data_IF_841023542241
#
_entry.id   IF_841023542241
#
_cell.length_a   1.000
_cell.length_b   1.000
_cell.length_c   1.000
_cell.angle_alpha   90.00
_cell.angle_beta   90.00
_cell.angle_gamma   90.00
#
_symmetry.space_group_name_H-M   'P 1'
#
loop_
_entity.id
_entity.type
_entity.pdbx_description
1 polymer ?
#
# COMPACT_ATOMS: atom_id res chain seq x y z
N UNK A 1 -5.31 32.67 -81.82
CA UNK A 1 -6.44 32.27 -81.07
C UNK A 1 -5.78 31.25 -79.58
N UNK A 2 -6.19 32.14 -78.55
CA UNK A 2 -5.94 31.32 -77.28
C UNK A 2 -6.21 32.64 -76.10
N UNK A 3 -7.58 32.70 -75.57
CA UNK A 3 -8.29 33.52 -74.92
C UNK A 3 -8.10 33.11 -73.32
N UNK A 4 -6.69 33.11 -72.32
CA UNK A 4 -6.63 32.64 -71.15
C UNK A 4 -7.92 33.41 -70.01
N UNK A 5 -8.75 33.12 -70.15
CA UNK A 5 -9.60 33.45 -68.71
C UNK A 5 -9.15 33.17 -67.37
N UNK A 6 -8.52 34.39 -66.80
CA UNK A 6 -8.33 34.41 -65.39
C UNK A 6 -9.48 33.46 -64.46
N UNK A 7 -9.00 32.64 -64.22
CA UNK A 7 -9.73 31.64 -62.72
C UNK A 7 -9.86 32.81 -61.94
N UNK A 8 -11.38 33.21 -61.58
CA UNK A 8 -11.97 34.00 -60.30
C UNK A 8 -11.50 33.17 -58.82
N UNK A 9 -10.90 33.75 -58.26
CA UNK A 9 -10.28 33.09 -57.29
C UNK A 9 -11.10 32.55 -56.53
N UNK A 10 -12.48 32.23 -56.54
CA UNK A 10 -13.72 31.61 -55.53
C UNK A 10 -13.29 30.37 -56.21
N UNK A 11 -13.07 30.21 -57.15
CA UNK A 11 -13.15 28.19 -57.79
C UNK A 11 -11.67 27.92 -57.03
N UNK A 12 -10.60 28.95 -57.36
CA UNK A 12 -9.42 28.28 -56.77
C UNK A 12 -9.13 27.92 -55.07
N UNK A 13 -10.00 28.83 -54.54
CA UNK A 13 -10.36 28.81 -53.45
C UNK A 13 -10.78 27.43 -52.68
N UNK A 14 -11.76 27.07 -53.47
CA UNK A 14 -13.10 26.10 -53.60
C UNK A 14 -12.22 24.87 -53.56
N UNK A 15 -11.14 24.35 -55.02
CA UNK A 15 -10.28 23.59 -55.24
C UNK A 15 -8.87 23.43 -53.52
N UNK A 16 -8.76 24.47 -53.15
CA UNK A 16 -7.91 24.11 -52.13
C UNK A 16 -8.89 23.86 -50.88
N UNK A 17 -9.59 24.49 -50.49
CA UNK A 17 -10.46 23.86 -49.51
C UNK A 17 -10.88 22.87 -49.77
N UNK A 18 -11.80 21.96 -50.79
CA UNK A 18 -11.72 20.59 -51.48
C UNK A 18 -10.36 19.79 -50.92
N UNK A 19 -9.07 20.14 -51.33
CA UNK A 19 -7.71 19.48 -51.25
C UNK A 19 -7.25 19.69 -49.68
N UNK A 20 -7.49 20.36 -49.19
CA UNK A 20 -7.63 20.40 -47.45
C UNK A 20 -8.28 19.47 -46.81
N UNK A 21 -9.69 19.10 -47.25
CA UNK A 21 -10.56 17.99 -46.77
C UNK A 21 -9.86 16.54 -46.90
N UNK A 22 -8.94 16.47 -47.66
CA UNK A 22 -8.78 15.24 -48.50
C UNK A 22 -7.11 14.66 -47.49
N UNK A 23 -6.29 15.52 -46.94
CA UNK A 23 -5.41 15.39 -46.01
C UNK A 23 -6.19 14.91 -44.27
N UNK A 24 -7.11 14.20 -44.37
CA UNK A 24 -7.86 13.38 -43.60
C UNK A 24 -7.14 13.65 -42.07
N UNK A 25 -8.47 14.02 -41.54
CA UNK A 25 -8.95 13.74 -40.37
C UNK A 25 -9.13 11.96 -40.18
N UNK A 26 -8.97 11.28 -41.07
CA UNK A 26 -8.99 9.57 -40.41
C UNK A 26 -7.17 9.61 -40.35
N UNK A 27 -6.44 9.71 -40.88
CA UNK A 27 -5.24 9.67 -40.64
C UNK A 27 -4.47 10.30 -39.30
N UNK A 28 -5.17 11.33 -39.05
CA UNK A 28 -5.46 11.46 -37.70
C UNK A 28 -6.10 10.26 -36.26
N UNK A 29 -6.99 10.58 -37.15
CA UNK A 29 -7.85 9.11 -35.88
C UNK A 29 -7.29 8.23 -35.63
N UNK A 30 -6.15 7.31 -37.02
CA UNK A 30 -5.91 6.34 -36.71
C UNK A 30 -4.49 6.30 -36.34
N UNK A 31 -3.71 7.23 -36.23
CA UNK A 31 -2.66 7.99 -35.77
C UNK A 31 -2.77 7.23 -34.30
N UNK A 32 -3.93 8.35 -33.78
CA UNK A 32 -4.54 8.52 -32.54
C UNK A 32 -4.87 7.22 -32.04
N UNK A 33 -5.35 6.86 -32.50
CA UNK A 33 -5.79 4.88 -32.01
C UNK A 33 -4.61 4.29 -31.99
N UNK A 34 -3.53 3.93 -32.75
CA UNK A 34 -2.29 3.38 -32.67
C UNK A 34 -1.65 3.37 -31.75
N UNK A 35 -1.57 5.19 -31.41
CA UNK A 35 -0.45 5.52 -30.48
C UNK A 35 -1.10 5.08 -29.08
N UNK A 36 -2.85 5.38 -28.84
CA UNK A 36 -3.41 4.95 -27.52
C UNK A 36 -3.72 3.75 -27.73
N UNK A 37 -3.21 2.86 -28.64
CA UNK A 37 -3.20 1.60 -28.57
C UNK A 37 -2.13 0.81 -27.89
N UNK A 38 -0.14 1.77 -28.04
CA UNK A 38 0.94 1.42 -27.64
C UNK A 38 0.80 1.89 -25.98
N UNK A 39 0.30 2.70 -25.98
CA UNK A 39 -0.12 3.17 -24.23
C UNK A 39 -0.69 2.40 -23.66
N UNK A 40 -2.24 1.52 -24.47
CA UNK A 40 -3.14 0.39 -23.02
C UNK A 40 -2.15 -1.15 -23.21
N UNK A 41 -0.64 -0.51 -23.37
CA UNK A 41 0.36 -1.69 -22.86
C UNK A 41 1.03 -1.14 -21.62
N UNK A 42 1.24 -0.48 -21.17
CA UNK A 42 1.82 0.05 -20.10
C UNK A 42 1.06 0.26 -18.77
N UNK A 43 1.58 -0.89 -18.04
CA UNK A 43 0.86 -1.50 -16.67
C UNK A 43 0.84 -0.12 -15.72
N UNK A 44 -0.28 0.60 -15.04
CA UNK A 44 -0.03 1.35 -14.30
C UNK A 44 0.97 1.66 -13.26
N UNK A 45 1.64 2.54 -12.79
CA UNK A 45 3.08 2.73 -12.90
C UNK A 45 2.46 2.92 -10.92
N UNK A 46 1.62 3.06 -10.49
CA UNK A 46 0.55 2.81 -9.10
C UNK A 46 0.57 1.42 -8.74
N UNK A 47 0.20 0.61 -9.91
CA UNK A 47 -0.35 -0.79 -10.32
C UNK A 47 1.01 -1.59 -9.85
N UNK A 48 1.66 -1.50 -10.43
CA UNK A 48 3.39 -2.01 -10.09
C UNK A 48 4.17 -1.79 -9.00
N UNK A 49 4.12 -0.64 -8.39
CA UNK A 49 4.88 -0.45 -7.33
C UNK A 49 4.16 -1.23 -6.25
N UNK A 50 2.93 -1.51 -5.96
CA UNK A 50 1.91 -1.51 -5.09
C UNK A 50 2.22 -3.24 -4.94
N UNK A 51 2.51 -3.61 -6.05
CA UNK A 51 2.50 -5.33 -6.46
C UNK A 51 4.38 -5.53 -5.66
N UNK A 52 5.06 -4.91 -6.45
CA UNK A 52 6.74 -5.17 -5.71
C UNK A 52 7.14 -4.68 -4.62
N UNK A 53 6.12 -3.75 -3.82
CA UNK A 53 5.91 -3.30 -2.49
C UNK A 53 5.34 -4.47 -1.45
N UNK A 54 4.47 -5.10 -2.26
CA UNK A 54 4.17 -6.15 -1.12
C UNK A 54 4.60 -7.06 -1.16
N UNK A 55 5.62 -7.85 -2.33
CA UNK A 55 6.14 -8.71 -2.93
C UNK A 55 7.73 -8.96 -1.45
N UNK A 56 7.77 -7.65 -1.48
CA UNK A 56 9.06 -7.10 -0.28
C UNK A 56 8.55 -7.64 0.69
N UNK A 57 7.22 -7.32 1.36
CA UNK A 57 6.87 -7.13 2.72
C UNK A 57 6.99 -8.26 2.86
N UNK A 58 5.91 -9.26 1.83
CA UNK A 58 5.89 -10.70 2.25
C UNK A 58 6.97 -11.22 2.41
N UNK A 59 8.09 -11.45 1.82
CA UNK A 59 9.43 -11.19 2.04
C UNK A 59 9.95 -11.63 3.43
N UNK A 60 9.92 -10.41 3.80
CA UNK A 60 10.64 -9.74 5.05
C UNK A 60 9.54 -10.38 6.02
N UNK A 61 8.38 -10.58 5.66
CA UNK A 61 7.04 -11.56 7.00
C UNK A 61 7.93 -12.98 6.88
N UNK A 62 8.01 -13.51 6.11
CA UNK A 62 8.74 -14.88 5.81
C UNK A 62 10.11 -15.15 7.19
N UNK A 63 10.96 -14.31 6.72
CA UNK A 63 11.96 -13.95 7.50
C UNK A 63 12.08 -13.68 8.80
N UNK A 64 10.73 -12.69 9.40
CA UNK A 64 10.53 -12.86 10.49
C UNK A 64 9.77 -13.38 10.99
N UNK A 65 9.36 -14.29 10.53
CA UNK A 65 8.26 -15.72 11.00
C UNK A 65 9.15 -17.13 11.53
N UNK A 66 10.35 -17.08 10.29
CA UNK A 66 11.93 -18.18 10.32
C UNK A 66 12.24 -17.79 11.71
N UNK A 67 13.03 -16.64 11.64
CA UNK A 67 13.84 -16.05 12.95
C UNK A 67 12.94 -16.15 14.25
N UNK A 68 11.63 -15.84 14.05
CA UNK A 68 10.60 -16.24 15.37
C UNK A 68 10.79 -17.48 15.81
N UNK A 69 10.36 -18.63 14.88
CA UNK A 69 10.12 -20.06 15.55
C UNK A 69 11.69 -20.56 16.07
N UNK A 70 12.68 -19.92 15.05
CA UNK A 70 14.11 -20.93 15.43
C UNK A 70 14.08 -20.53 16.74
N UNK A 71 13.90 -18.61 17.51
CA UNK A 71 14.33 -18.53 18.34
C UNK A 71 13.52 -19.02 19.70
N UNK A 72 12.55 -18.53 19.63
CA UNK A 72 11.12 -19.43 20.13
C UNK A 72 11.80 -21.12 20.49
N UNK A 73 11.47 -21.99 19.69
CA UNK A 73 12.06 -23.31 19.47
C UNK A 73 13.70 -23.18 20.38
N UNK A 74 14.59 -22.52 20.53
CA UNK A 74 15.62 -22.53 20.93
C UNK A 74 15.98 -21.88 22.64
N UNK A 75 14.56 -21.50 22.69
CA UNK A 75 14.44 -20.70 24.39
C UNK A 75 14.47 -21.69 25.24
N UNK A 76 15.39 -21.99 26.11
CA UNK A 76 15.44 -22.68 27.47
C UNK A 76 15.89 -21.84 28.41
N UNK A 77 14.35 -22.21 28.86
CA UNK A 77 14.19 -21.99 30.44
C UNK A 77 14.14 -22.21 31.33
N UNK A 78 15.42 -22.13 32.86
CA UNK A 78 16.27 -22.33 33.74
C UNK A 78 15.38 -21.89 34.29
N UNK A 79 14.16 -22.67 35.11
CA UNK A 79 13.27 -22.03 36.18
C UNK A 79 13.95 -22.68 37.45
N UNK A 80 15.14 -21.91 37.44
CA UNK A 80 16.05 -22.00 39.33
C UNK A 80 15.00 -22.39 40.35
N UNK A 81 15.52 -23.19 40.94
CA UNK A 81 14.36 -22.47 42.44
C UNK A 81 13.96 -21.66 42.71
N UNK A 82 13.34 -20.77 43.83
CA UNK A 82 12.75 -19.26 44.08
C UNK A 82 14.36 -19.26 45.14
N UNK A 83 15.21 -18.21 44.52
CA UNK A 83 16.54 -18.07 45.82
C UNK A 83 15.88 -17.64 47.30
N UNK A 84 15.93 -18.84 47.62
CA UNK A 84 15.92 -18.76 49.28
C UNK A 84 17.14 -17.94 49.31
N UNK A 85 16.37 -17.14 50.93
CA UNK A 85 17.04 -15.49 51.48
C UNK A 85 18.26 -15.92 52.26
N UNK A 86 19.14 -15.09 51.89
CA UNK A 86 20.67 -15.42 52.31
C UNK A 86 20.44 -16.06 54.30
N UNK A 87 20.45 -17.10 54.72
CA UNK A 87 20.83 -17.86 55.78
C UNK A 87 21.64 -18.93 55.76
N UNK A 88 23.03 -18.75 56.36
CA UNK A 88 23.76 -19.87 57.02
C UNK A 88 25.08 -18.78 57.05
N UNK A 89 25.17 -18.33 58.41
CA UNK A 89 26.61 -18.47 58.82
C UNK A 89 27.08 -19.21 59.58
N UNK A 90 28.19 -19.37 59.39
CA UNK A 90 29.15 -20.43 60.19
C UNK A 90 30.22 -21.44 59.22
N UNK A 91 31.26 -21.03 59.07
CA UNK A 91 32.76 -21.77 59.39
C UNK A 91 33.91 -21.20 58.89
N UNK A 92 35.10 -20.76 59.59
CA UNK A 92 36.47 -20.02 58.98
C UNK A 92 37.43 -21.92 58.91
N UNK A 93 37.67 -21.05 57.52
CA UNK A 93 38.16 -22.43 57.05
C UNK A 93 39.01 -21.99 55.47
N UNK A 94 40.29 -20.89 55.71
CA UNK A 94 41.52 -20.66 54.59
C UNK A 94 41.74 -21.72 53.27
N UNK A 95 41.37 -21.17 52.24
CA UNK A 95 42.88 -21.16 51.16
C UNK A 95 42.24 -20.54 49.92
N UNK A 96 42.76 -19.74 49.12
CA UNK A 96 44.17 -19.47 48.73
C UNK A 96 44.31 -18.74 47.38
N UNK A 97 45.78 -17.92 47.32
CA UNK A 97 45.22 -17.05 46.15
C UNK A 97 44.96 -17.30 44.85
N UNK A 98 45.21 -17.80 43.73
CA UNK A 98 44.77 -18.15 42.33
C UNK A 98 44.89 -16.68 41.16
N UNK A 99 46.08 -16.35 40.49
CA UNK A 99 46.41 -15.66 39.91
C UNK A 99 45.82 -16.24 38.48
N UNK A 100 45.22 -14.86 37.67
CA UNK A 100 44.43 -15.05 36.29
C UNK A 100 45.00 -15.74 35.59
N UNK A 101 44.50 -16.06 33.83
CA UNK A 101 45.33 -15.07 33.11
C UNK A 101 44.09 -14.51 32.09
N UNK A 102 44.12 -13.03 31.80
CA UNK A 102 44.25 -12.51 30.56
C UNK A 102 43.05 -13.21 29.61
N UNK A 103 41.87 -12.41 29.30
CA UNK A 103 41.48 -11.84 28.22
C UNK A 103 40.95 -12.16 26.81
N UNK A 104 39.73 -12.51 27.37
CA UNK A 104 38.87 -12.87 26.24
C UNK A 104 38.00 -12.20 25.22
N UNK A 105 37.76 -12.04 24.23
CA UNK A 105 36.88 -10.97 23.15
C UNK A 105 35.64 -10.58 23.77
N UNK A 106 35.77 -9.19 23.83
CA UNK A 106 34.32 -8.82 24.35
C UNK A 106 33.33 -9.20 23.60
N UNK A 107 32.48 -9.40 23.43
CA UNK A 107 31.02 -9.46 22.55
C UNK A 107 30.63 -8.05 23.05
N UNK A 108 29.97 -7.27 22.10
CA UNK A 108 29.18 -6.20 22.15
C UNK A 108 27.67 -6.47 22.37
N UNK A 109 27.25 -5.79 23.45
CA UNK A 109 25.84 -6.24 23.23
C UNK A 109 25.15 -6.13 22.31
N UNK A 110 23.17 -6.91 22.45
CA UNK A 110 22.88 -6.36 21.33
C UNK A 110 21.96 -5.22 21.34
N UNK A 111 22.10 -4.42 20.73
CA UNK A 111 21.37 -3.15 20.05
C UNK A 111 19.62 -3.62 20.31
N UNK A 112 19.24 -3.29 21.28
CA UNK A 112 17.73 -3.41 21.35
C UNK A 112 16.91 -2.42 20.99
N UNK A 113 16.17 -2.50 19.69
CA UNK A 113 15.11 -2.18 19.06
C UNK A 113 14.22 -2.06 19.59
N UNK A 114 13.81 -0.75 20.81
CA UNK A 114 12.28 -0.51 21.28
C UNK A 114 11.26 -0.47 19.76
N UNK A 115 9.98 -1.53 19.41
CA UNK A 115 9.29 -0.89 18.33
C UNK A 115 8.19 -0.29 19.18
N UNK A 116 8.00 0.57 18.56
CA UNK A 116 6.18 1.35 18.72
C UNK A 116 5.34 0.62 18.45
N UNK A 117 4.35 0.36 19.14
CA UNK A 117 3.17 -0.52 19.13
C UNK A 117 2.88 -0.19 17.79
N UNK A 118 1.85 -1.13 16.95
CA UNK A 118 1.81 -1.58 15.96
C UNK A 118 0.36 -2.10 15.89
N UNK A 119 -0.91 -1.76 16.77
CA UNK A 119 -1.73 -1.79 16.88
C UNK A 119 -2.58 -1.20 15.54
N UNK A 120 -2.69 -2.26 14.21
CA UNK A 120 -3.79 -1.85 13.36
C UNK A 120 -3.57 -2.81 12.13
N UNK A 121 -3.69 -4.23 12.44
CA UNK A 121 -3.88 -5.14 11.56
C UNK A 121 -4.99 -5.12 10.83
N UNK A 122 -5.50 -4.17 9.23
CA UNK A 122 -6.67 -4.32 8.82
C UNK A 122 -7.03 -5.90 8.67
N UNK A 123 -8.19 -6.47 9.11
CA UNK A 123 -8.62 -7.64 8.60
C UNK A 123 -8.65 -8.21 6.58
N UNK A 124 -8.12 -9.07 6.36
CA UNK A 124 -8.52 -9.67 4.80
C UNK A 124 -9.48 -10.96 4.83
N UNK A 125 -10.52 -9.86 4.93
CA UNK A 125 -11.86 -10.23 4.37
C UNK A 125 -11.78 -10.69 2.91
N UNK A 126 -12.00 -11.86 2.43
CA UNK A 126 -11.68 -12.53 0.97
C UNK A 126 -13.07 -12.16 0.72
N UNK A 127 -13.73 -11.17 -0.25
CA UNK A 127 -15.43 -11.26 -0.02
C UNK A 127 -14.61 -10.50 -2.06
N UNK A 128 -14.49 -11.58 -3.12
CA UNK A 128 -14.68 -11.03 -4.18
C UNK A 128 -16.30 -11.15 -4.66
N UNK A 129 -16.63 -9.91 -4.48
CA UNK A 129 -18.48 -9.90 -5.19
C UNK A 129 -18.09 -9.27 -6.61
N UNK A 130 -19.16 -9.30 -7.41
CA UNK A 130 -19.67 -8.62 -8.76
C UNK A 130 -19.20 -7.48 -8.25
N UNK A 131 -18.39 -6.89 -9.14
CA UNK A 131 -17.75 -5.09 -9.35
C UNK A 131 -19.00 -4.87 -10.01
N UNK A 132 -19.88 -3.65 -9.34
CA UNK A 132 -21.13 -3.24 -9.95
C UNK A 132 -20.60 -2.18 -11.08
N UNK A 133 -21.48 -2.36 -12.32
CA UNK A 133 -19.98 -1.55 -13.56
C UNK A 133 -20.12 -0.08 -13.04
N UNK A 134 -19.52 0.84 -13.77
CA UNK A 134 -18.91 1.91 -13.15
C UNK A 134 -19.79 3.48 -13.57
N UNK A 135 -21.07 3.02 -13.89
CA UNK A 135 -22.16 3.88 -15.14
C UNK A 135 -23.35 3.60 -14.26
N UNK A 136 -23.15 4.04 -12.90
CA UNK A 136 -24.68 5.23 -12.23
C UNK A 136 -24.71 6.25 -11.98
N UNK A 137 -25.14 7.37 -12.20
CA UNK A 137 -25.17 8.66 -11.65
C UNK A 137 -25.14 9.13 -10.45
N UNK A 138 -24.35 9.71 -10.24
CA UNK A 138 -23.87 10.17 -8.50
C UNK A 138 -25.30 10.17 -7.76
N UNK A 139 -25.53 9.29 -7.20
CA UNK A 139 -26.82 9.37 -6.04
C UNK A 139 -26.42 10.24 -5.27
N UNK A 140 -26.80 11.24 -5.56
CA UNK A 140 -27.06 12.52 -4.33
C UNK A 140 -27.42 11.75 -2.66
N UNK A 141 -26.34 11.16 -2.34
CA UNK A 141 -26.58 10.91 -0.68
C UNK A 141 -27.10 11.53 -0.14
N UNK A 142 -28.39 11.82 0.31
CA UNK A 142 -28.76 12.64 1.49
C UNK A 142 -28.32 12.83 2.54
N UNK A 143 -27.65 12.14 3.11
CA UNK A 143 -26.65 12.13 4.02
C UNK A 143 -24.90 12.60 3.51
N UNK A 144 -24.56 13.18 2.67
CA UNK A 144 -23.64 13.38 2.28
C UNK A 144 -23.23 15.08 3.26
N UNK A 145 -22.13 14.66 3.97
CA UNK A 145 -21.94 16.02 5.21
C UNK A 145 -22.49 15.23 6.42
N UNK A 146 -22.84 14.03 6.83
CA UNK A 146 -23.61 13.59 8.32
C UNK A 146 -21.97 12.73 8.61
N UNK A 147 -21.22 13.11 9.63
CA UNK A 147 -20.23 12.43 9.81
C UNK A 147 -20.81 11.07 10.97
N UNK A 148 -19.85 9.66 10.74
CA UNK A 148 -20.25 8.76 11.11
C UNK A 148 -20.68 8.21 12.79
N UNK A 149 -20.37 9.48 13.32
CA UNK A 149 -20.64 9.58 15.04
C UNK A 149 -21.21 11.06 15.09
N UNK A 150 -22.07 11.89 14.77
CA UNK A 150 -23.12 12.81 14.71
C UNK A 150 -24.56 12.48 14.67
N UNK A 151 -25.16 13.29 15.53
CA UNK A 151 -26.24 13.04 15.78
C UNK A 151 -27.64 12.99 14.16
N UNK A 152 -28.18 12.01 14.53
CA UNK A 152 -28.64 11.46 12.86
C UNK A 152 -29.82 12.36 12.71
N UNK A 153 -29.68 12.84 11.49
CA UNK A 153 -30.88 13.77 11.20
C UNK A 153 -31.77 13.18 11.20
N UNK A 154 -32.73 12.10 11.30
CA UNK A 154 -33.80 11.07 11.57
C UNK A 154 -34.32 11.85 12.76
N UNK A 155 -33.78 12.68 13.49
CA UNK A 155 -34.33 13.19 14.72
C UNK A 155 -34.17 11.78 15.85
N UNK A 156 -33.57 10.87 15.74
CA UNK A 156 -33.80 9.57 16.91
C UNK A 156 -33.12 9.80 17.86
N UNK A 157 -32.00 10.79 18.16
CA UNK A 157 -30.96 10.99 19.08
C UNK A 157 -30.08 10.15 19.21
N UNK A 158 -29.74 9.22 18.03
CA UNK A 158 -28.86 8.18 18.00
C UNK A 158 -28.06 8.91 17.23
N UNK A 159 -26.66 8.60 17.57
CA UNK A 159 -25.20 8.49 16.76
C UNK A 159 -25.71 8.20 14.61
N UNK A 160 -25.80 8.50 13.72
CA UNK A 160 -25.36 8.33 12.55
C UNK A 160 -25.43 6.80 12.39
N UNK A 161 -24.31 5.85 12.72
CA UNK A 161 -23.65 4.89 12.31
C UNK A 161 -24.63 4.02 13.50
N UNK A 162 -25.59 4.39 14.03
CA UNK A 162 -26.03 3.16 15.16
C UNK A 162 -28.05 3.60 14.41
N UNK A 163 -28.01 3.93 13.03
CA UNK A 163 -29.14 4.48 12.76
C UNK A 163 -29.45 3.84 11.11
N UNK A 164 -29.57 5.33 10.44
CA UNK A 164 -29.37 5.47 9.33
C UNK A 164 -27.57 5.12 8.42
N UNK A 165 -26.36 5.14 9.46
CA UNK A 165 -25.47 4.83 8.84
C UNK A 165 -24.89 3.30 9.26
N UNK A 166 -25.65 2.58 9.87
CA UNK A 166 -25.59 0.93 9.69
C UNK A 166 -25.22 0.14 9.09
N UNK A 167 -25.87 0.77 7.81
CA UNK A 167 -25.67 -0.27 6.49
C UNK A 167 -24.35 0.52 5.60
N UNK A 168 -23.86 1.49 6.16
CA UNK A 168 -22.81 2.35 5.06
C UNK A 168 -21.70 2.51 5.60
#
# INVERSE_FOLDING_TARGET
MTTTAPLLAPELARAVALQRDRLDLDLLTRAYRMSAQAHRGQKDPLIEYKREGYEMFVGLMRDVHATFAERWLKLQIEIGPPRGAPGDVGGPGVRGPRAGPLGGPRRPPPMVASKPDADGLVQTDLASGPRPPADRPPTLNPYAGVGRNDPCPCGSGKKFKKCHGAAV
#
